data_IF_784598287249
#
_entry.id   IF_784598287249
#
_cell.length_a   1.000
_cell.length_b   1.000
_cell.length_c   1.000
_cell.angle_alpha   90.00
_cell.angle_beta   90.00
_cell.angle_gamma   90.00
#
_symmetry.space_group_name_H-M   'P 1'
#
loop_
_entity.id
_entity.type
_entity.pdbx_description
1 polymer ?
#
# COMPACT_ATOMS: atom_id res chain seq x y z
N UNK A 1 -13.79 -0.96 26.12
CA UNK A 1 -13.26 -2.27 25.05
C UNK A 1 -13.74 -2.32 24.13
N UNK A 2 -15.22 -3.12 24.39
CA UNK A 2 -16.61 -3.10 23.51
C UNK A 2 -17.26 -1.32 23.06
N UNK A 3 -16.37 -0.21 23.49
CA UNK A 3 -16.82 0.81 23.46
C UNK A 3 -16.76 1.60 21.83
N UNK A 4 -15.12 1.07 21.57
CA UNK A 4 -14.67 1.65 20.72
C UNK A 4 -14.87 0.68 19.07
N UNK A 5 -15.84 -0.35 19.33
CA UNK A 5 -16.27 -1.28 18.56
C UNK A 5 -17.51 -0.90 17.41
N UNK A 6 -17.19 -0.90 16.01
CA UNK A 6 -17.98 -0.45 14.77
C UNK A 6 -18.40 1.09 14.83
N UNK A 7 -17.44 2.15 15.34
CA UNK A 7 -17.82 3.54 15.25
C UNK A 7 -16.29 4.10 14.88
N UNK A 8 -15.75 4.68 13.83
CA UNK A 8 -14.08 5.04 13.59
C UNK A 8 -14.25 6.48 14.46
N UNK A 9 -14.70 7.13 15.24
CA UNK A 9 -14.61 8.47 15.53
C UNK A 9 -14.33 8.24 16.86
N UNK A 10 -15.21 7.01 17.47
CA UNK A 10 -14.96 6.71 19.21
C UNK A 10 -13.47 5.92 19.21
N UNK A 11 -13.38 4.83 18.31
CA UNK A 11 -11.98 4.77 17.77
C UNK A 11 -10.87 5.54 17.75
N UNK A 12 -11.19 6.05 17.35
CA UNK A 12 -9.80 7.22 16.96
C UNK A 12 -9.81 8.31 18.38
N UNK A 13 -10.53 8.47 18.90
CA UNK A 13 -11.23 9.51 20.23
C UNK A 13 -10.13 8.41 21.25
N UNK A 14 -10.73 6.76 21.46
CA UNK A 14 -9.99 6.27 21.82
C UNK A 14 -8.21 6.12 21.99
N UNK A 15 -8.01 6.30 20.92
CA UNK A 15 -6.79 5.72 20.53
C UNK A 15 -6.24 7.37 21.28
N UNK A 16 -6.44 8.34 20.95
CA UNK A 16 -5.96 9.74 21.27
C UNK A 16 -5.63 9.58 22.72
N UNK A 17 -6.44 9.09 23.46
CA UNK A 17 -6.14 9.12 25.04
C UNK A 17 -5.64 8.50 25.27
N UNK A 18 -5.84 7.21 25.03
CA UNK A 18 -4.61 6.55 25.41
C UNK A 18 -2.86 6.38 25.07
N UNK A 19 -3.04 6.92 23.49
CA UNK A 19 -1.19 7.48 23.51
C UNK A 19 -1.07 8.65 24.58
N UNK A 20 -2.22 10.06 25.16
CA UNK A 20 -1.65 10.80 25.50
C UNK A 20 -1.55 10.02 27.38
N UNK A 21 -2.52 9.29 27.70
CA UNK A 21 -1.65 8.13 29.05
C UNK A 21 -0.36 7.99 28.84
N UNK A 22 0.05 6.99 27.64
CA UNK A 22 1.49 6.63 27.28
C UNK A 22 2.28 7.87 27.05
N UNK A 23 2.26 8.81 26.29
CA UNK A 23 2.87 9.88 26.84
C UNK A 23 3.45 10.32 27.86
N UNK A 24 2.51 10.80 28.55
CA UNK A 24 2.30 11.30 29.91
C UNK A 24 3.39 10.77 31.18
N UNK A 25 2.94 8.94 31.55
CA UNK A 25 4.02 8.47 31.94
C UNK A 25 4.87 7.83 31.41
N UNK A 26 5.55 8.11 29.89
CA UNK A 26 6.95 7.67 29.35
C UNK A 26 6.62 6.23 29.38
N UNK A 27 5.66 6.11 29.17
CA UNK A 27 5.58 3.79 28.40
C UNK A 27 6.11 3.91 27.02
N UNK A 28 7.31 2.90 26.72
CA UNK A 28 7.92 2.80 25.95
C UNK A 28 6.71 1.99 24.86
N UNK A 29 5.55 1.35 24.85
CA UNK A 29 4.58 0.41 24.34
C UNK A 29 3.30 1.16 25.23
N UNK A 30 1.97 1.17 23.42
CA UNK A 30 0.78 0.95 24.49
C UNK A 30 0.26 -0.50 23.64
N UNK A 31 -0.81 -0.90 24.92
CA UNK A 31 -1.23 -2.19 24.26
C UNK A 31 -2.72 -2.01 23.91
N UNK A 32 -3.33 -2.78 22.98
CA UNK A 32 -5.11 -2.33 23.28
C UNK A 32 -5.47 -3.54 22.46
N UNK A 33 -6.70 -4.05 22.41
CA UNK A 33 -7.15 -5.40 21.53
C UNK A 33 -7.98 -4.71 20.98
N UNK A 34 -7.77 -5.36 19.39
CA UNK A 34 -8.88 -5.10 18.52
C UNK A 34 -9.48 -6.73 18.11
N UNK A 35 -10.97 -7.08 18.84
CA UNK A 35 -10.99 -8.34 19.07
C UNK A 35 -10.24 -9.65 19.61
N UNK A 36 -9.95 -10.01 18.97
CA UNK A 36 -8.85 -11.86 19.29
C UNK A 36 -7.33 -11.18 18.95
N UNK A 37 -7.33 -9.32 18.26
CA UNK A 37 -6.01 -9.22 18.26
C UNK A 37 -4.99 -8.48 19.12
N UNK A 38 -4.36 -8.80 19.54
CA UNK A 38 -3.59 -7.86 20.50
C UNK A 38 -2.78 -6.85 19.45
N UNK A 39 -2.84 -5.75 19.98
CA UNK A 39 -2.04 -4.19 19.09
C UNK A 39 -1.01 -3.95 19.93
N UNK A 40 0.41 -3.82 19.64
CA UNK A 40 1.52 -3.44 20.57
C UNK A 40 1.85 -2.32 19.94
N UNK A 41 1.86 -0.95 20.15
CA UNK A 41 2.39 0.46 19.26
C UNK A 41 3.56 0.38 20.34
N UNK A 42 4.83 1.32 19.26
CA UNK A 42 6.05 1.77 20.12
C UNK A 42 5.86 3.53 20.07
N UNK A 43 5.74 3.97 21.28
CA UNK A 43 5.21 4.44 21.73
C UNK A 43 6.86 5.84 21.93
N UNK A 44 8.00 5.18 22.10
CA UNK A 44 9.06 5.73 22.83
C UNK A 44 10.21 5.80 21.01
N UNK A 45 11.02 6.95 21.05
CA UNK A 45 11.78 6.48 20.19
C UNK A 45 12.56 5.30 20.29
N UNK A 46 13.09 5.01 21.40
CA UNK A 46 13.79 3.82 21.54
C UNK A 46 13.55 2.41 20.98
N UNK A 47 11.72 1.95 21.47
CA UNK A 47 11.14 1.36 21.33
C UNK A 47 11.18 0.55 19.51
N UNK A 48 10.69 2.57 18.98
CA UNK A 48 10.83 2.18 17.54
C UNK A 48 12.24 1.74 16.93
N UNK A 49 13.22 2.13 17.45
CA UNK A 49 14.42 1.97 16.75
C UNK A 49 14.45 0.46 16.67
N UNK A 50 14.45 0.10 18.16
CA UNK A 50 14.86 -1.89 17.92
C UNK A 50 13.90 -2.47 17.05
N UNK A 51 12.98 -2.08 16.56
CA UNK A 51 11.88 -2.65 16.04
C UNK A 51 12.19 -2.49 14.35
N UNK A 52 12.30 -1.42 14.08
CA UNK A 52 12.50 -0.76 12.35
C UNK A 52 14.36 -0.89 12.00
N UNK A 53 15.14 -1.37 13.04
CA UNK A 53 16.26 -1.54 12.13
C UNK A 53 16.58 -2.64 12.35
N UNK A 54 15.89 -3.93 13.09
CA UNK A 54 15.79 -5.41 12.98
C UNK A 54 15.89 -5.87 11.65
N UNK A 55 16.86 -6.83 10.77
CA UNK A 55 16.81 -7.53 10.27
C UNK A 55 16.18 -9.12 9.66
N UNK A 56 15.50 -9.21 11.38
CA UNK A 56 15.32 -10.48 11.66
C UNK A 56 13.60 -10.35 11.47
N UNK A 57 12.89 -9.74 12.26
CA UNK A 57 11.61 -9.65 12.36
C UNK A 57 11.07 -8.79 10.99
N UNK A 58 10.93 -9.05 10.03
CA UNK A 58 10.38 -8.77 8.70
C UNK A 58 9.29 -9.13 8.32
N UNK A 59 8.71 -10.29 8.66
CA UNK A 59 7.11 -10.91 9.01
C UNK A 59 6.29 -9.44 8.74
N UNK A 60 5.09 -9.81 7.80
CA UNK A 60 3.76 -8.96 7.51
C UNK A 60 2.73 -9.31 8.70
N UNK A 61 2.15 -8.73 9.76
CA UNK A 61 0.96 -9.43 10.22
C UNK A 61 -0.27 -9.08 9.49
N UNK A 62 -1.39 -10.13 10.05
CA UNK A 62 -2.53 -10.61 8.92
C UNK A 62 -3.28 -8.99 8.21
N UNK A 63 -2.81 -8.07 9.05
CA UNK A 63 -3.56 -6.87 8.46
C UNK A 63 -2.81 -6.35 7.24
N UNK A 64 -1.61 -7.19 6.61
CA UNK A 64 -1.43 -7.25 5.06
C UNK A 64 -2.23 -8.14 4.32
N UNK A 65 -3.38 -9.19 4.37
CA UNK A 65 -3.46 -9.98 3.79
C UNK A 65 -4.99 -9.33 3.07
N UNK A 66 -5.40 -8.48 3.55
CA UNK A 66 -6.22 -7.49 2.55
C UNK A 66 -5.44 -7.10 1.23
N UNK A 67 -4.17 -6.58 1.60
CA UNK A 67 -3.68 -5.87 0.66
C UNK A 67 -3.47 -7.14 -0.53
N UNK A 68 -2.84 -8.38 -0.18
CA UNK A 68 -2.30 -9.09 -0.80
C UNK A 68 -3.10 -9.80 -2.13
N UNK A 69 -4.48 -9.46 -1.51
CA UNK A 69 -5.58 -9.60 -2.60
C UNK A 69 -4.99 -8.99 -4.36
N UNK A 70 -5.16 -7.77 -3.72
CA UNK A 70 -5.08 -6.88 -4.64
C UNK A 70 -3.09 -6.84 -5.13
N UNK A 71 -1.84 -6.51 -4.52
CA UNK A 71 -1.08 -6.37 -4.90
C UNK A 71 0.00 -7.66 -4.80
N UNK A 72 -0.73 -9.18 -4.48
CA UNK A 72 0.07 -10.17 -4.16
C UNK A 72 1.02 -10.64 -3.22
N UNK A 73 1.97 -11.07 -3.22
CA UNK A 73 3.27 -11.23 -2.73
C UNK A 73 4.34 -10.58 -3.34
N UNK A 74 4.35 -9.63 -3.54
CA UNK A 74 5.30 -8.44 -4.17
C UNK A 74 6.33 -8.03 -3.21
N UNK A 75 6.93 -6.66 -3.25
CA UNK A 75 7.40 -6.25 -2.12
C UNK A 75 7.12 -5.80 -1.17
N UNK A 76 6.01 -5.02 -1.06
CA UNK A 76 5.23 -4.64 0.18
C UNK A 76 4.67 -5.59 1.18
N UNK A 77 4.23 -6.96 0.51
CA UNK A 77 3.52 -7.82 1.31
C UNK A 77 3.95 -9.22 1.55
N UNK A 78 5.48 -9.32 0.91
CA UNK A 78 6.48 -10.51 0.97
C UNK A 78 7.34 -10.72 2.32
N UNK A 79 7.60 -11.42 2.59
CA UNK A 79 8.57 -11.87 3.80
C UNK A 79 9.91 -12.44 3.61
N UNK A 80 10.58 -12.15 4.65
CA UNK A 80 11.84 -13.33 4.84
C UNK A 80 13.09 -13.06 3.41
N UNK A 81 13.27 -14.26 2.53
CA UNK A 81 14.18 -14.38 1.91
C UNK A 81 14.00 -13.98 0.27
N UNK A 82 12.24 -13.91 -0.07
CA UNK A 82 11.83 -13.40 -1.03
C UNK A 82 11.28 -11.81 -1.38
N UNK A 83 11.57 -11.03 0.22
CA UNK A 83 11.98 -9.51 0.72
C UNK A 83 13.03 -9.41 -0.14
N UNK A 84 13.69 -9.85 0.74
CA UNK A 84 15.57 -9.63 0.51
C UNK A 84 15.60 -9.73 -0.86
N UNK A 85 15.32 -10.53 -1.84
CA UNK A 85 15.60 -10.68 -3.15
C UNK A 85 14.93 -9.79 -4.13
N UNK A 86 13.64 -9.58 -4.13
CA UNK A 86 12.86 -8.61 -4.73
C UNK A 86 13.23 -7.06 -4.65
N UNK A 87 13.86 -6.72 -2.91
CA UNK A 87 14.40 -5.39 -2.78
C UNK A 87 15.88 -5.40 -3.45
N UNK A 88 16.16 -6.31 -2.89
CA UNK A 88 17.74 -6.16 -4.17
C UNK A 88 17.88 -5.62 -5.36
N UNK A 89 16.93 -6.52 -5.98
CA UNK A 89 16.33 -6.38 -7.42
C UNK A 89 16.06 -4.92 -7.55
N UNK A 90 15.24 -4.20 -7.11
CA UNK A 90 14.49 -2.96 -7.36
C UNK A 90 14.71 -1.96 -6.33
N UNK A 91 15.94 -2.07 -5.94
CA UNK A 91 16.55 -0.96 -5.42
C UNK A 91 17.04 -0.08 -6.79
N UNK A 92 18.08 -0.96 -7.54
CA UNK A 92 18.45 0.26 -8.81
C UNK A 92 17.52 0.63 -9.35
N UNK A 93 16.32 0.54 -9.56
CA UNK A 93 14.89 1.31 -10.32
C UNK A 93 14.58 2.37 -9.70
N UNK A 94 15.05 2.73 -8.50
CA UNK A 94 14.87 3.74 -8.14
C UNK A 94 15.41 5.18 -8.43
N UNK A 95 16.69 4.84 -8.80
CA UNK A 95 17.58 6.32 -9.19
C UNK A 95 17.16 6.52 -10.49
N UNK A 96 16.15 5.92 -11.55
CA UNK A 96 15.55 6.70 -12.55
C UNK A 96 15.00 7.61 -12.88
N UNK A 97 14.61 8.51 -13.94
CA UNK A 97 14.07 9.82 -14.01
C UNK A 97 12.54 9.64 -14.10
N UNK A 98 11.69 8.64 -14.17
CA UNK A 98 10.72 8.58 -14.30
C UNK A 98 9.88 7.02 -13.43
N UNK A 99 8.81 7.61 -12.81
CA UNK A 99 8.56 6.13 -12.35
C UNK A 99 7.35 4.82 -13.07
N UNK A 100 6.88 5.34 -13.87
CA UNK A 100 6.27 4.19 -14.61
C UNK A 100 6.16 4.90 -16.30
N UNK A 101 6.30 5.39 -16.86
CA UNK A 101 6.51 5.65 -18.42
C UNK A 101 5.25 5.74 -18.72
N UNK A 102 4.06 5.64 -18.13
CA UNK A 102 2.61 6.06 -18.53
C UNK A 102 1.69 7.17 -18.26
N UNK A 103 1.12 7.95 -19.29
CA UNK A 103 0.57 9.11 -18.65
C UNK A 103 -0.82 8.86 -18.42
N UNK A 104 -1.38 8.93 -17.21
CA UNK A 104 -2.42 8.78 -16.43
C UNK A 104 -3.56 9.65 -16.59
N UNK A 105 -3.49 10.79 -17.25
CA UNK A 105 -3.95 12.00 -17.24
C UNK A 105 -4.66 12.32 -15.89
N UNK A 106 -4.45 11.68 -14.81
CA UNK A 106 -4.82 11.78 -13.44
C UNK A 106 -5.76 13.11 -12.85
N UNK A 107 -5.16 14.25 -13.62
CA UNK A 107 -5.14 15.40 -13.33
C UNK A 107 -6.46 16.29 -14.27
N UNK A 108 -6.11 15.44 -14.88
CA UNK A 108 -7.27 16.09 -16.39
C UNK A 108 -8.55 15.41 -16.21
N UNK A 109 -8.41 14.38 -15.58
CA UNK A 109 -9.52 13.37 -16.05
C UNK A 109 -9.91 13.24 -13.96
N UNK A 110 -10.52 13.55 -13.51
CA UNK A 110 -11.08 13.30 -12.18
C UNK A 110 -11.63 12.28 -11.59
N UNK A 111 -12.77 11.65 -13.08
CA UNK A 111 -13.03 10.68 -13.09
C UNK A 111 -12.50 8.71 -13.05
N UNK A 112 -10.96 9.22 -13.02
CA UNK A 112 -10.59 7.98 -13.47
C UNK A 112 -10.87 7.04 -12.69
N UNK A 113 -11.16 6.21 -13.43
CA UNK A 113 -12.05 4.45 -12.99
C UNK A 113 -10.65 4.06 -11.89
N UNK A 114 -9.54 3.67 -12.30
CA UNK A 114 -8.29 3.26 -11.63
C UNK A 114 -8.39 4.06 -9.86
N UNK A 115 -8.47 5.36 -10.21
CA UNK A 115 -8.00 6.16 -9.25
C UNK A 115 -9.74 5.96 -7.99
N UNK A 116 -10.81 5.90 -8.24
CA UNK A 116 -11.90 6.09 -7.29
C UNK A 116 -11.86 4.35 -7.29
N UNK A 117 -11.41 3.66 -7.82
CA UNK A 117 -11.26 1.57 -7.54
C UNK A 117 -9.82 2.02 -5.69
N UNK A 118 -9.18 2.42 -6.67
CA UNK A 118 -8.20 2.60 -5.44
C UNK A 118 -8.60 3.22 -3.72
N UNK A 119 -8.99 4.28 -4.36
CA UNK A 119 -10.00 5.58 -2.81
C UNK A 119 -10.83 4.51 -2.15
N UNK A 120 -12.13 3.51 -3.20
CA UNK A 120 -12.78 2.52 -2.61
C UNK A 120 -12.44 1.77 -2.02
N UNK A 121 -11.10 1.06 -2.80
CA UNK A 121 -10.74 -0.12 -2.14
C UNK A 121 -10.19 0.06 -0.32
N UNK A 122 -9.30 1.58 -0.60
CA UNK A 122 -8.96 1.55 0.76
C UNK A 122 -10.02 1.68 1.89
N UNK A 123 -10.75 2.29 1.59
CA UNK A 123 -11.85 2.34 2.14
C UNK A 123 -12.72 1.07 2.66
N UNK A 124 -12.72 -0.12 2.13
CA UNK A 124 -12.60 -1.28 2.28
C UNK A 124 -11.64 -1.91 2.83
N UNK A 125 -10.81 -1.77 2.87
CA UNK A 125 -9.51 -2.42 3.75
C UNK A 125 -9.96 -1.57 5.44
N UNK A 126 -10.39 -0.22 5.09
CA UNK A 126 -10.03 0.32 6.73
C UNK A 126 -11.45 -0.40 7.40
N UNK A 127 -12.63 -0.72 6.29
CA UNK A 127 -13.74 -0.70 7.13
C UNK A 127 -13.60 -2.32 7.68
N UNK A 128 -12.72 -3.00 7.02
CA UNK A 128 -12.62 -4.44 7.48
C UNK A 128 -11.61 -4.75 8.43
N UNK A 129 -10.37 -3.75 8.84
CA UNK A 129 -9.98 -3.67 9.34
C UNK A 129 -11.00 -2.82 11.11
N UNK A 130 -11.52 -1.87 10.52
CA UNK A 130 -12.26 -1.27 12.15
C UNK A 130 -13.16 -2.78 13.03
N UNK A 131 -13.85 -3.26 11.90
CA UNK A 131 -15.05 -3.93 12.05
C UNK A 131 -14.47 -5.60 12.54
N UNK A 132 -14.41 -6.16 13.28
CA UNK A 132 -14.51 -7.45 13.21
C UNK A 132 -15.35 -8.78 12.91
N UNK A 133 -16.57 -7.98 12.58
CA UNK A 133 -17.87 -9.07 12.02
C UNK A 133 -16.95 -8.98 10.52
N UNK A 134 -16.79 -8.52 9.50
CA UNK A 134 -16.05 -8.52 8.70
C UNK A 134 -14.66 -9.54 8.06
N UNK A 135 -14.28 -9.78 9.29
CA UNK A 135 -13.38 -11.00 9.00
C UNK A 135 -14.12 -12.37 9.01
N UNK A 136 -15.35 -12.52 9.18
CA UNK A 136 -15.83 -13.23 8.63
C UNK A 136 -16.32 -13.35 7.14
N UNK A 137 -15.79 -14.25 6.57
CA UNK A 137 -16.21 -13.72 5.32
C UNK A 137 -17.64 -13.76 4.99
N UNK A 138 -18.31 -14.87 5.55
CA UNK A 138 -19.86 -14.72 5.15
C UNK A 138 -20.33 -13.54 5.53
N UNK A 139 -20.55 -12.81 6.54
CA UNK A 139 -20.61 -11.72 7.01
C UNK A 139 -20.14 -10.87 6.48
N UNK A 140 -19.24 -10.69 5.21
CA UNK A 140 -18.73 -9.74 4.98
C UNK A 140 -19.57 -9.50 3.26
N UNK A 141 -19.65 -10.79 3.12
CA UNK A 141 -20.52 -11.15 1.39
C UNK A 141 -21.69 -10.73 1.97
N UNK A 142 -22.28 -11.27 2.96
CA UNK A 142 -24.14 -10.91 3.20
C UNK A 142 -24.18 -9.57 2.75
N UNK A 143 -23.59 -9.19 3.80
CA UNK A 143 -23.29 -6.69 3.44
C UNK A 143 -23.29 -6.38 2.54
N UNK A 144 -22.95 -6.85 1.25
CA UNK A 144 -22.30 -6.54 -0.15
C UNK A 144 -20.84 -6.46 -0.04
N UNK A 145 -19.96 -6.01 0.63
CA UNK A 145 -18.82 -5.55 0.87
C UNK A 145 -18.30 -6.45 0.10
N UNK A 146 -18.17 -7.45 0.37
CA UNK A 146 -17.14 -8.67 -0.36
C UNK A 146 -17.23 -8.41 -2.14
N UNK A 147 -18.84 -8.70 -2.54
CA UNK A 147 -18.67 -8.63 -4.24
C UNK A 147 -18.41 -7.07 -4.43
N UNK A 148 -18.30 -6.10 -3.75
CA UNK A 148 -18.06 -4.60 -4.15
C UNK A 148 -15.88 -4.57 -3.86
N UNK A 149 -15.49 -5.69 -2.66
CA UNK A 149 -14.19 -5.94 -2.73
C UNK A 149 -13.56 -6.37 -4.27
N UNK A 150 -14.77 -7.42 -4.89
CA UNK A 150 -14.19 -8.44 -6.01
C UNK A 150 -14.30 -7.79 -6.80
N UNK A 151 -15.28 -6.66 -7.11
CA UNK A 151 -15.42 -5.89 -8.33
C UNK A 151 -14.19 -4.87 -8.24
N UNK A 152 -13.86 -4.22 -7.05
CA UNK A 152 -12.92 -2.82 -7.13
C UNK A 152 -11.74 -3.30 -7.65
N UNK A 153 -11.30 -5.14 -6.99
CA UNK A 153 -9.94 -5.74 -6.92
C UNK A 153 -9.81 -5.82 -8.72
N UNK A 154 -10.74 -6.23 -9.50
CA UNK A 154 -11.05 -6.46 -10.35
C UNK A 154 -10.25 -5.25 -11.62
N UNK A 155 -10.91 -3.68 -11.06
CA UNK A 155 -10.54 -2.57 -12.20
C UNK A 155 -9.49 -2.22 -12.21
N UNK A 156 -8.54 -2.52 -10.70
CA UNK A 156 -7.69 -2.14 -10.18
C UNK A 156 -6.55 -3.09 -11.67
N UNK A 157 -6.78 -4.42 -11.14
CA UNK A 157 -5.68 -5.10 -11.78
C UNK A 157 -5.94 -5.43 -13.65
N UNK A 158 -7.20 -5.35 -13.99
CA UNK A 158 -7.89 -4.99 -15.21
C UNK A 158 -6.62 -3.98 -15.70
N UNK A 159 -6.54 -2.61 -15.33
CA UNK A 159 -5.54 -1.60 -15.21
C UNK A 159 -4.43 -1.75 -15.26
N UNK A 160 -3.87 -2.71 -13.98
CA UNK A 160 -2.44 -2.41 -14.44
C UNK A 160 -1.72 -3.72 -15.31
N UNK A 161 -2.59 -4.90 -15.69
CA UNK A 161 -2.38 -5.53 -16.97
C UNK A 161 -2.90 -4.61 -18.03
N UNK A 162 -3.17 -3.79 -18.52
CA UNK A 162 -3.63 -2.95 -19.26
C UNK A 162 -2.45 -2.12 -19.86
N UNK A 163 -1.94 -1.60 -18.67
CA UNK A 163 0.08 -1.16 -18.65
C UNK A 163 1.04 -1.47 -19.06
N UNK A 164 0.97 -3.14 -18.27
CA UNK A 164 1.67 -4.21 -19.10
C UNK A 164 1.92 -4.41 -19.90
N UNK A 165 0.61 -4.82 -20.64
CA UNK A 165 0.52 -5.33 -22.15
C UNK A 165 0.92 -3.78 -22.73
N UNK A 166 0.61 -2.74 -22.42
CA UNK A 166 1.06 -1.49 -23.83
C UNK A 166 2.37 -1.61 -23.83
N UNK A 167 3.28 -1.69 -22.30
CA UNK A 167 4.35 -1.30 -22.24
C UNK A 167 5.62 -2.43 -22.91
N UNK A 168 4.67 -3.87 -22.94
CA UNK A 168 5.90 -4.96 -23.46
C UNK A 168 5.55 -4.79 -25.19
N UNK A 169 4.79 -4.15 -25.50
CA UNK A 169 4.36 -3.89 -27.46
C UNK A 169 5.25 -3.21 -27.34
N UNK A 170 5.69 -1.77 -26.82
CA UNK A 170 6.28 -0.89 -26.89
C UNK A 170 7.60 -1.10 -26.58
N UNK A 171 7.97 -1.89 -25.94
CA UNK A 171 9.30 -2.76 -25.81
C UNK A 171 9.77 -3.61 -27.02
N UNK A 172 8.70 -4.70 -27.41
CA UNK A 172 9.23 -5.42 -28.28
C UNK A 172 9.14 -4.75 -29.43
N UNK A 173 8.75 -3.48 -29.93
CA UNK A 173 8.59 -2.70 -31.15
C UNK A 173 9.99 -1.99 -31.36
N UNK A 174 10.56 -1.59 -29.68
CA UNK A 174 12.05 -0.68 -30.54
C UNK A 174 13.04 -2.53 -29.86
N UNK A 175 13.19 -3.21 -30.48
CA UNK A 175 13.90 -4.11 -30.65
C UNK A 175 14.37 -4.50 -29.18
N UNK A 176 14.05 -4.20 -28.09
CA UNK A 176 14.23 -4.88 -26.82
C UNK A 176 15.39 -3.15 -26.31
N UNK A 177 15.41 -2.30 -26.70
CA UNK A 177 16.46 -1.53 -26.79
C UNK A 177 15.71 -0.16 -25.67
N UNK A 178 16.42 -0.05 -24.23
CA UNK A 178 15.80 1.45 -23.59
C UNK A 178 16.22 2.49 -24.32
N UNK A 179 15.35 3.11 -25.19
CA UNK A 179 15.11 4.28 -25.25
C UNK A 179 14.52 5.18 -23.74
N UNK A 180 13.98 4.48 -22.82
CA UNK A 180 13.29 5.04 -21.86
C UNK A 180 13.50 4.34 -20.62
N UNK A 181 14.48 5.26 -19.98
CA UNK A 181 14.77 4.92 -18.16
C UNK A 181 13.70 5.07 -17.28
N UNK A 182 12.73 4.13 -17.78
CA UNK A 182 11.44 3.98 -16.97
C UNK A 182 11.93 3.04 -16.24
N UNK A 183 11.20 2.86 -15.16
CA UNK A 183 10.73 2.34 -14.31
C UNK A 183 10.51 0.66 -14.74
N UNK A 184 8.99 0.71 -15.82
CA UNK A 184 8.45 -0.64 -16.32
C UNK A 184 9.32 -1.03 -17.20
N UNK A 185 10.03 -0.17 -18.27
CA UNK A 185 10.96 -1.12 -19.11
C UNK A 185 12.53 -1.72 -18.17
N UNK A 186 12.63 -1.44 -17.13
CA UNK A 186 13.79 -1.87 -16.35
C UNK A 186 12.55 -2.96 -15.67
N UNK A 187 11.52 -3.21 -15.45
CA UNK A 187 11.09 -4.37 -14.55
C UNK A 187 11.03 -5.31 -15.52
N UNK A 188 10.84 -5.05 -17.31
CA UNK A 188 10.55 -6.06 -18.15
C UNK A 188 12.40 -6.71 -18.62
N UNK A 189 13.03 -5.75 -18.82
CA UNK A 189 14.55 -6.29 -18.28
C UNK A 189 14.94 -7.49 -17.47
N UNK A 190 14.62 -6.88 -15.87
CA UNK A 190 14.50 -8.02 -14.76
C UNK A 190 14.04 -9.06 -14.81
N UNK A 191 12.98 -9.04 -15.30
CA UNK A 191 12.01 -10.06 -15.93
C UNK A 191 12.91 -11.19 -17.03
N UNK A 192 13.46 -10.57 -17.53
CA UNK A 192 14.46 -11.54 -18.85
C UNK A 192 15.45 -12.07 -18.47
N UNK A 193 16.21 -11.38 -17.28
CA UNK A 193 17.49 -11.87 -17.01
C UNK A 193 17.20 -12.70 -15.54
N UNK A 194 15.93 -12.43 -14.79
CA UNK A 194 15.75 -13.12 -13.56
C UNK A 194 14.92 -14.36 -13.68
N UNK A 195 14.53 -14.46 -15.01
CA UNK A 195 12.90 -15.47 -15.52
C UNK A 195 11.53 -15.26 -14.10
N UNK A 196 11.48 -14.06 -14.11
CA UNK A 196 10.04 -13.88 -12.76
C UNK A 196 8.74 -14.06 -14.21
N UNK A 197 7.87 -14.40 -13.08
CA UNK A 197 6.72 -15.05 -13.98
C UNK A 197 5.86 -13.24 -14.09
N UNK A 198 4.67 -13.80 -14.90
CA UNK A 198 3.76 -12.35 -15.57
C UNK A 198 3.02 -11.80 -14.16
N UNK A 199 2.79 -13.03 -12.89
CA UNK A 199 2.33 -12.44 -11.99
C UNK A 199 3.42 -11.50 -11.17
N UNK A 200 4.46 -12.09 -11.11
CA UNK A 200 5.36 -11.42 -10.24
C UNK A 200 5.88 -10.28 -10.79
N UNK A 201 5.89 -9.67 -12.09
CA UNK A 201 5.90 -8.80 -12.92
C UNK A 201 4.87 -7.44 -12.19
N UNK A 202 3.36 -8.56 -11.90
CA UNK A 202 2.26 -7.49 -11.89
C UNK A 202 2.00 -7.18 -10.41
N UNK A 203 2.52 -7.82 -9.59
CA UNK A 203 2.78 -7.77 -8.33
C UNK A 203 3.53 -6.60 -7.83
N UNK A 204 4.43 -6.18 -8.49
CA UNK A 204 5.58 -4.94 -8.48
C UNK A 204 4.59 -3.84 -8.73
N UNK A 205 4.40 -4.09 -10.34
CA UNK A 205 3.60 -2.74 -10.73
C UNK A 205 2.38 -2.24 -9.76
N UNK A 206 1.91 -3.54 -9.71
CA UNK A 206 0.34 -3.14 -8.62
C UNK A 206 1.25 -1.93 -7.71
N UNK A 207 2.63 -2.84 -6.60
CA UNK A 207 2.71 -1.97 -5.35
C UNK A 207 3.22 -1.01 -5.62
N UNK A 208 3.94 -0.36 -6.80
CA UNK A 208 4.60 0.64 -6.93
C UNK A 208 3.30 2.47 -7.55
N UNK A 209 2.62 1.55 -7.96
CA UNK A 209 1.42 2.34 -8.04
C UNK A 209 0.48 2.68 -7.45
N UNK A 210 0.40 1.58 -6.20
CA UNK A 210 -0.30 1.91 -4.88
C UNK A 210 0.33 2.89 -4.30
N UNK A 211 1.58 2.84 -3.78
CA UNK A 211 2.51 2.99 -3.15
C UNK A 211 3.13 4.61 -3.51
N UNK A 212 3.09 5.02 -4.72
CA UNK A 212 3.79 6.25 -5.05
C UNK A 212 2.74 7.39 -5.65
N UNK A 213 1.06 6.86 -5.65
CA UNK A 213 0.07 7.77 -6.01
C UNK A 213 -0.79 8.75 -4.84
N UNK A 214 -0.53 7.62 -3.85
CA UNK A 214 -1.53 8.08 -2.91
C UNK A 214 -0.65 9.00 -1.42
N UNK A 215 0.24 8.55 -1.54
CA UNK A 215 1.43 9.03 -0.25
C UNK A 215 1.68 10.17 -0.91
N UNK A 216 1.99 11.11 -1.80
CA UNK A 216 2.51 11.65 -2.73
C UNK A 216 1.58 12.86 -2.74
N UNK A 217 0.56 12.39 -3.54
CA UNK A 217 -0.65 13.63 -3.18
C UNK A 217 -1.31 13.71 -1.60
N UNK A 218 -0.90 12.87 -0.81
CA UNK A 218 -1.42 13.28 0.32
C UNK A 218 -0.46 14.23 1.04
N UNK A 219 0.64 14.02 1.07
CA UNK A 219 2.15 14.82 1.16
C UNK A 219 2.14 16.25 0.52
N UNK A 220 1.52 16.28 -0.38
CA UNK A 220 1.83 17.58 -1.01
C UNK A 220 0.87 18.78 -0.89
N UNK A 221 -0.97 17.85 -0.82
CA UNK A 221 -2.14 18.10 -0.21
C UNK A 221 -1.66 18.96 1.59
N UNK A 222 -1.13 18.41 2.18
CA UNK A 222 -0.66 18.83 3.48
C UNK A 222 0.07 19.53 3.51
N UNK A 223 1.53 20.05 2.50
CA UNK A 223 2.48 20.65 2.40
C UNK A 223 1.73 21.70 1.84
N UNK A 224 0.58 22.16 1.01
CA UNK A 224 0.04 22.66 0.27
C UNK A 224 -0.66 23.66 1.68
N UNK A 225 -1.43 22.97 2.03
CA UNK A 225 -2.65 23.32 3.34
C UNK A 225 -1.57 24.42 4.41
N UNK A 226 0.23 23.36 4.63
CA UNK A 226 0.87 24.36 5.95
C UNK A 226 1.19 25.71 5.11
N UNK A 227 1.69 25.93 3.81
CA UNK A 227 2.37 27.07 2.73
C UNK A 227 1.12 28.44 3.18
N UNK A 228 -0.04 27.34 2.92
CA UNK A 228 -1.35 28.41 2.70
C UNK A 228 -1.79 29.28 4.03
N UNK A 229 -1.15 28.54 5.05
CA UNK A 229 -1.24 29.03 6.83
C UNK A 229 -0.69 29.44 7.42
N UNK A 230 0.87 29.14 7.14
CA UNK A 230 1.92 29.71 7.58
C UNK A 230 3.05 30.40 6.48
N UNK A 231 2.16 31.39 6.27
CA UNK A 231 2.99 32.70 4.91
C UNK A 231 4.62 33.01 5.85
N UNK A 232 5.16 32.79 6.97
CA UNK A 232 6.45 32.96 7.18
C UNK A 232 7.47 31.60 6.97
N UNK A 233 6.74 31.00 6.07
CA UNK A 233 7.82 29.49 5.53
C UNK A 233 8.18 29.86 3.88
#
# INVERSE_FOLDING_TARGET
>A
MLDAVGDPKRFISFLDKEDKIGFKNKDPFRRFWIGDTLLVHALSTEARKVIIDSSVEINKGTNYDFLIDWLGKGLLTSDGSKWKHRRRILTPTFHFKTAMGVKIHAQDNPDQPYINAVQRFAFLADNHFKNIFYKIPFVYYIFGYGFERDRTLKVLKDFTNDVIKKKTKEFEANSCELKDNTFLSNLLQLKSENKWTDEGLREEVDTFMFGGHYTTSSALTYCFWALAHFQDV
#
